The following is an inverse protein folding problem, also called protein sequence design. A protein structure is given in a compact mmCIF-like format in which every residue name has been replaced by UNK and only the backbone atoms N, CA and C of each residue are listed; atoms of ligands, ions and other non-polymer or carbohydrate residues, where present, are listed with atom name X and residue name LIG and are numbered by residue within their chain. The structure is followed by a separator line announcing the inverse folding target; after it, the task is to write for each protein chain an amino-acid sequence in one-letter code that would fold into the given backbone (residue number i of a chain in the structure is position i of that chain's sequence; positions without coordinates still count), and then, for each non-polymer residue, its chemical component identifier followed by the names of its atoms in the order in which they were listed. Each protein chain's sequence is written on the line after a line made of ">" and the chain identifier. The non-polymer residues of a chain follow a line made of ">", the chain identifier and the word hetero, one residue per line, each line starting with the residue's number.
data_IF_331856337136
#
_entry.id   IF_331856337136
#
_cell.length_a   1.000
_cell.length_b   1.000
_cell.length_c   1.000
_cell.angle_alpha   90.00
_cell.angle_beta   90.00
_cell.angle_gamma   90.00
#
_symmetry.space_group_name_H-M   'P 1'
#
loop_
_entity.id
_entity.type
_entity.pdbx_description
1 polymer ?
#
# COMPACT_ATOMS: atom_id res chain seq x y z
N UNK A 1 37.48 49.61 -9.51
CA UNK A 1 38.82 49.17 -8.54
C UNK A 1 38.80 47.44 -8.34
N UNK A 2 39.82 47.36 -9.20
CA UNK A 2 40.01 45.82 -9.69
C UNK A 2 41.54 45.65 -8.42
N UNK A 3 41.85 44.39 -7.85
CA UNK A 3 42.85 43.99 -7.42
C UNK A 3 42.66 42.14 -8.18
N UNK A 4 43.30 42.05 -8.63
CA UNK A 4 43.81 40.26 -9.19
C UNK A 4 44.63 39.72 -8.47
N UNK A 5 44.26 38.96 -7.63
CA UNK A 5 44.73 37.89 -7.47
C UNK A 5 45.70 36.99 -8.38
N UNK A 6 46.94 36.80 -7.96
CA UNK A 6 48.15 36.34 -9.15
C UNK A 6 48.34 34.63 -8.76
N UNK A 7 48.01 33.53 -10.03
CA UNK A 7 48.71 32.30 -9.50
C UNK A 7 50.43 32.22 -9.08
N UNK A 8 50.42 30.85 -9.07
CA UNK A 8 51.78 30.55 -9.10
C UNK A 8 51.57 28.44 -9.54
N UNK A 9 52.24 28.47 -10.58
CA UNK A 9 52.33 26.97 -11.18
C UNK A 9 52.93 26.22 -10.64
N UNK A 10 53.05 25.02 -10.56
CA UNK A 10 53.92 23.69 -10.05
C UNK A 10 54.86 23.33 -11.37
N UNK A 11 55.98 22.57 -10.91
CA UNK A 11 55.80 21.68 -11.95
C UNK A 11 56.23 19.82 -11.37
N UNK A 12 56.78 19.14 -12.00
CA UNK A 12 55.57 17.70 -11.94
C UNK A 12 56.28 16.51 -11.51
N UNK A 13 55.37 15.20 -11.68
CA UNK A 13 55.86 13.63 -11.38
C UNK A 13 56.75 13.10 -12.38
N UNK A 14 57.25 12.17 -11.35
CA UNK A 14 57.02 11.00 -12.45
C UNK A 14 56.15 9.64 -11.21
N UNK A 15 54.87 8.83 -11.83
CA UNK A 15 54.90 8.51 -13.15
C UNK A 15 54.40 6.81 -12.90
N UNK A 16 53.65 5.94 -12.85
CA UNK A 16 53.42 4.91 -13.40
C UNK A 16 53.45 3.60 -12.66
N UNK A 17 52.37 3.01 -11.95
CA UNK A 17 51.98 1.69 -12.13
C UNK A 17 52.85 0.81 -12.28
N UNK A 18 51.90 -0.79 -12.14
CA UNK A 18 51.39 -1.42 -10.86
C UNK A 18 51.69 -2.96 -10.56
N UNK A 19 51.59 -3.17 -9.41
CA UNK A 19 51.04 -5.32 -9.91
C UNK A 19 50.56 -5.31 -8.63
N UNK A 20 49.59 -6.42 -8.67
CA UNK A 20 48.95 -7.50 -7.86
C UNK A 20 50.30 -8.88 -8.34
N UNK A 21 50.19 -9.66 -6.97
CA UNK A 21 50.59 -10.98 -7.98
C UNK A 21 49.42 -11.85 -6.87
N UNK A 22 48.39 -12.42 -7.34
CA UNK A 22 48.40 -14.00 -6.96
C UNK A 22 49.29 -15.03 -7.06
N UNK A 23 49.38 -15.81 -6.30
CA UNK A 23 48.76 -17.24 -7.30
C UNK A 23 48.16 -17.96 -6.01
N UNK A 24 47.60 -19.00 -6.21
CA UNK A 24 47.38 -20.46 -6.82
C UNK A 24 46.11 -21.34 -6.48
N UNK A 25 45.94 -21.39 -7.94
CA UNK A 25 44.91 -23.07 -7.79
C UNK A 25 45.84 -24.02 -7.16
N UNK A 26 45.35 -24.71 -6.29
CA UNK A 26 45.66 -26.35 -6.23
C UNK A 26 44.29 -27.21 -6.65
N UNK A 27 44.69 -27.92 -7.58
CA UNK A 27 43.92 -29.00 -8.30
C UNK A 27 44.54 -30.42 -7.56
N UNK A 28 44.10 -31.10 -6.64
CA UNK A 28 44.59 -32.45 -6.05
C UNK A 28 43.93 -33.34 -5.59
N UNK A 29 44.15 -34.67 -7.06
CA UNK A 29 43.15 -35.64 -6.99
C UNK A 29 43.61 -37.35 -6.25
N UNK A 30 41.71 -37.71 -6.30
CA UNK A 30 42.29 -39.01 -6.13
C UNK A 30 42.18 -39.43 -4.65
N UNK A 31 41.28 -40.49 -4.26
CA UNK A 31 41.24 -41.86 -4.22
C UNK A 31 39.98 -41.86 -2.76
N UNK A 32 39.09 -43.30 -3.01
CA UNK A 32 38.87 -44.33 -4.15
C UNK A 32 37.36 -44.87 -3.64
N UNK A 33 36.74 -44.61 -4.67
CA UNK A 33 36.30 -46.51 -5.17
C UNK A 33 36.14 -47.67 -3.86
N UNK A 34 34.74 -48.08 -3.87
CA UNK A 34 34.51 -49.04 -3.96
C UNK A 34 33.12 -48.99 -4.33
N UNK A 35 32.39 -49.53 -5.64
CA UNK A 35 32.13 -50.78 -6.58
C UNK A 35 30.56 -50.79 -5.55
N UNK A 36 29.76 -51.96 -6.14
CA UNK A 36 29.14 -52.12 -7.76
C UNK A 36 27.86 -52.35 -7.74
N UNK A 37 27.26 -52.63 -8.93
CA UNK A 37 26.02 -52.87 -9.52
C UNK A 37 24.86 -52.02 -9.72
N UNK A 38 24.71 -51.90 -10.97
CA UNK A 38 24.32 -52.27 -12.11
C UNK A 38 22.96 -52.98 -12.59
N UNK A 39 22.60 -52.06 -13.20
CA UNK A 39 21.33 -52.82 -14.52
C UNK A 39 21.07 -51.78 -15.77
N UNK A 40 20.67 -52.16 -16.31
CA UNK A 40 20.96 -51.34 -18.12
C UNK A 40 19.75 -50.86 -18.17
N UNK A 41 20.06 -49.50 -19.26
CA UNK A 41 19.20 -49.06 -20.13
C UNK A 41 17.85 -49.59 -20.60
N UNK A 42 16.76 -48.77 -20.83
CA UNK A 42 15.70 -48.94 -21.89
C UNK A 42 15.16 -47.50 -22.03
N UNK A 43 15.05 -47.20 -23.67
CA UNK A 43 14.46 -46.07 -24.60
C UNK A 43 13.08 -46.15 -24.77
N UNK A 44 12.50 -45.30 -24.20
CA UNK A 44 11.13 -45.24 -25.08
C UNK A 44 9.99 -44.31 -24.67
N UNK A 45 8.86 -43.01 -25.70
CA UNK A 45 8.66 -42.13 -24.64
C UNK A 45 7.40 -42.70 -24.81
N UNK A 46 6.67 -42.37 -23.31
CA UNK A 46 5.46 -42.82 -22.97
C UNK A 46 4.22 -41.46 -23.05
N UNK A 47 3.68 -41.98 -24.53
CA UNK A 47 2.40 -41.30 -24.97
C UNK A 47 0.95 -41.05 -23.82
N UNK A 48 0.52 -40.47 -22.96
CA UNK A 48 0.08 -40.35 -21.97
C UNK A 48 -1.34 -40.89 -23.09
N UNK A 49 -2.36 -41.64 -22.83
CA UNK A 49 -3.49 -42.00 -23.80
C UNK A 49 -4.54 -41.66 -22.73
N UNK A 50 -5.48 -40.84 -23.35
CA UNK A 50 -6.79 -40.17 -23.20
C UNK A 50 -7.82 -41.85 -22.87
N UNK A 51 -8.07 -42.12 -21.89
CA UNK A 51 -8.90 -42.90 -21.45
C UNK A 51 -10.37 -42.22 -20.70
N UNK A 52 -11.28 -43.00 -21.64
CA UNK A 52 -12.65 -42.77 -21.84
C UNK A 52 -13.18 -43.00 -20.50
N UNK A 53 -14.29 -42.34 -20.12
CA UNK A 53 -15.19 -42.59 -19.15
C UNK A 53 -15.85 -44.04 -19.30
N UNK A 54 -16.19 -44.36 -18.06
CA UNK A 54 -17.58 -45.65 -17.49
C UNK A 54 -18.24 -44.84 -16.87
N UNK A 55 -19.79 -44.69 -17.59
CA UNK A 55 -21.04 -44.37 -16.80
C UNK A 55 -20.92 -45.34 -15.22
N UNK A 56 -22.03 -44.90 -14.62
CA UNK A 56 -22.50 -45.42 -13.62
C UNK A 56 -22.48 -45.35 -12.32
N UNK A 57 -23.60 -44.58 -11.32
CA UNK A 57 -23.30 -44.14 -10.04
C UNK A 57 -23.50 -43.24 -9.23
N UNK A 58 -24.79 -43.35 -8.75
CA UNK A 58 -25.46 -43.08 -7.39
C UNK A 58 -25.33 -40.86 -7.18
N UNK A 59 -25.70 -39.99 -7.35
CA UNK A 59 -26.37 -38.97 -6.75
C UNK A 59 -26.19 -38.99 -5.15
N UNK A 60 -25.61 -38.28 -4.37
CA UNK A 60 -25.95 -38.23 -3.06
C UNK A 60 -26.75 -36.78 -3.01
N UNK A 61 -27.41 -36.86 -2.13
CA UNK A 61 -28.66 -35.74 -1.65
C UNK A 61 -28.50 -34.08 -1.21
N UNK A 62 -29.46 -33.55 -1.54
CA UNK A 62 -29.32 -32.01 -1.45
C UNK A 62 -29.16 -31.94 -0.56
N UNK A 63 -27.60 -30.81 0.02
CA UNK A 63 -27.42 -30.24 0.99
C UNK A 63 -28.18 -28.85 0.78
N UNK A 64 -28.99 -28.67 1.24
CA UNK A 64 -29.17 -26.74 1.50
C UNK A 64 -28.67 -26.14 2.57
N UNK A 65 -27.45 -25.42 2.44
CA UNK A 65 -27.62 -24.62 3.56
C UNK A 65 -28.29 -23.91 3.85
N UNK A 66 -29.14 -23.76 4.78
CA UNK A 66 -29.95 -22.75 5.59
C UNK A 66 -29.17 -21.68 6.11
N UNK A 67 -29.59 -20.73 5.96
CA UNK A 67 -29.11 -19.42 6.60
C UNK A 67 -29.06 -19.40 8.36
N UNK A 68 -28.24 -19.39 9.07
CA UNK A 68 -28.40 -19.16 10.35
C UNK A 68 -29.02 -17.68 10.47
N UNK A 69 -30.15 -17.06 10.59
CA UNK A 69 -30.27 -15.86 11.01
C UNK A 69 -29.91 -15.77 12.17
N UNK A 70 -28.84 -15.36 12.75
CA UNK A 70 -28.44 -14.57 13.95
C UNK A 70 -28.22 -12.62 14.24
N UNK A 71 -29.32 -12.09 14.96
CA UNK A 71 -29.42 -10.69 15.02
C UNK A 71 -27.99 -10.57 15.49
N UNK A 72 -27.17 -9.30 15.83
CA UNK A 72 -26.05 -9.03 16.11
C UNK A 72 -26.78 -8.33 17.43
N UNK A 73 -26.03 -7.84 18.61
CA UNK A 73 -26.46 -7.32 20.13
C UNK A 73 -26.44 -6.17 19.86
N UNK A 74 -28.00 -5.57 20.65
CA UNK A 74 -28.11 -4.00 20.79
C UNK A 74 -27.26 -3.63 21.34
N UNK A 75 -26.59 -2.53 21.31
CA UNK A 75 -25.73 -1.95 22.02
C UNK A 75 -24.39 -1.08 21.46
N UNK A 76 -24.72 0.36 21.31
CA UNK A 76 -23.96 1.31 20.98
C UNK A 76 -24.15 1.93 19.80
N UNK A 77 -25.67 1.96 18.67
CA UNK A 77 -25.45 3.20 17.30
C UNK A 77 -24.92 4.59 17.59
N UNK A 78 -23.73 5.20 18.17
CA UNK A 78 -24.15 6.61 17.90
C UNK A 78 -24.30 6.91 16.34
N UNK A 79 -25.85 8.37 17.14
CA UNK A 79 -26.41 8.39 15.50
C UNK A 79 -24.89 8.93 15.04
N UNK A 80 -24.96 9.33 14.03
CA UNK A 80 -24.36 10.17 12.95
C UNK A 80 -25.15 11.28 12.53
N UNK A 81 -25.68 12.31 12.85
CA UNK A 81 -26.03 13.35 12.19
C UNK A 81 -26.39 13.40 10.55
N UNK A 82 -27.65 13.44 10.26
CA UNK A 82 -28.34 13.76 9.26
C UNK A 82 -27.51 14.26 8.26
N UNK A 83 -27.34 14.28 6.96
CA UNK A 83 -26.44 14.84 5.99
C UNK A 83 -27.29 16.20 5.81
N UNK A 84 -26.21 17.19 5.50
CA UNK A 84 -26.96 18.59 5.96
C UNK A 84 -27.36 18.87 4.26
N UNK A 85 -28.62 19.17 3.62
CA UNK A 85 -28.70 19.52 2.20
C UNK A 85 -28.04 20.21 1.81
N UNK A 86 -27.30 20.52 1.09
CA UNK A 86 -26.29 21.75 -0.15
C UNK A 86 -27.67 22.28 -0.95
N UNK A 87 -28.02 22.99 -0.79
CA UNK A 87 -29.12 23.91 -1.45
C UNK A 87 -28.14 24.81 -2.39
N UNK A 88 -27.71 24.87 -4.04
CA UNK A 88 -26.92 26.07 -4.73
C UNK A 88 -26.11 24.98 -6.01
N UNK A 89 -26.38 24.41 -6.13
CA UNK A 89 -25.65 23.60 -7.74
C UNK A 89 -26.88 23.11 -8.89
N UNK A 90 -27.51 23.27 -8.89
CA UNK A 90 -29.03 23.00 -9.59
C UNK A 90 -29.01 22.28 -10.97
N UNK A 91 -27.95 22.75 -12.03
CA UNK A 91 -28.23 22.53 -13.44
C UNK A 91 -27.01 21.77 -13.67
N UNK A 92 -25.53 22.20 -13.13
CA UNK A 92 -24.32 21.04 -12.89
C UNK A 92 -24.60 19.80 -12.20
N UNK A 93 -25.11 19.61 -11.24
CA UNK A 93 -25.08 18.63 -10.69
C UNK A 93 -26.80 18.04 -11.31
N UNK A 94 -27.96 18.38 -11.60
CA UNK A 94 -28.43 17.33 -12.44
C UNK A 94 -27.84 16.84 -13.42
N UNK A 95 -26.95 17.88 -14.02
CA UNK A 95 -26.37 16.81 -15.31
C UNK A 95 -25.20 16.11 -15.09
N UNK A 96 -24.57 15.90 -14.05
CA UNK A 96 -24.13 14.93 -13.23
C UNK A 96 -24.47 13.75 -13.12
N UNK A 97 -25.85 14.56 -12.36
CA UNK A 97 -26.75 13.03 -11.66
C UNK A 97 -27.34 12.18 -13.16
N UNK A 98 -27.80 12.81 -13.65
CA UNK A 98 -28.08 11.92 -15.44
C UNK A 98 -26.98 11.31 -16.22
N UNK A 99 -25.58 11.95 -16.04
CA UNK A 99 -24.42 10.76 -16.33
C UNK A 99 -23.88 9.73 -15.61
N UNK A 100 -24.50 10.08 -14.01
CA UNK A 100 -24.38 8.81 -13.24
C UNK A 100 -25.61 7.92 -13.34
N UNK A 101 -26.83 8.32 -13.79
CA UNK A 101 -28.34 7.47 -13.52
C UNK A 101 -28.19 6.34 -14.56
N UNK A 102 -26.68 5.51 -15.15
CA UNK A 102 -26.48 4.37 -15.77
C UNK A 102 -25.19 3.45 -15.57
N UNK A 103 -24.40 4.14 -14.46
CA UNK A 103 -23.40 3.67 -14.67
C UNK A 103 -23.41 2.78 -13.02
N UNK A 104 -23.72 1.38 -12.90
CA UNK A 104 -24.00 0.41 -12.28
C UNK A 104 -22.67 0.80 -10.69
N UNK A 105 -23.09 0.95 -9.48
CA UNK A 105 -22.54 1.08 -8.29
C UNK A 105 -21.47 0.21 -8.74
N UNK A 106 -20.15 0.07 -9.07
CA UNK A 106 -19.35 -1.41 -8.93
C UNK A 106 -19.00 -2.19 -9.97
N UNK A 107 -19.27 -0.91 -11.25
CA UNK A 107 -18.58 -1.63 -12.31
C UNK A 107 -17.34 -2.13 -12.63
N UNK A 108 -17.30 -3.39 -12.10
CA UNK A 108 -15.80 -3.80 -12.31
C UNK A 108 -15.36 -4.08 -13.67
N UNK A 109 -14.68 -3.00 -14.34
CA UNK A 109 -13.16 -3.36 -14.95
C UNK A 109 -12.80 -4.35 -14.83
N UNK A 110 -12.86 -5.45 -15.90
CA UNK A 110 -12.54 -6.55 -16.17
C UNK A 110 -10.54 -6.62 -15.92
N UNK A 111 -10.28 -7.94 -15.42
CA UNK A 111 -8.99 -7.97 -15.16
C UNK A 111 -8.27 -7.64 -16.76
N UNK A 112 -7.43 -6.58 -16.83
CA UNK A 112 -7.01 -6.63 -17.57
C UNK A 112 -6.74 -4.65 -18.10
N UNK A 113 -6.10 -4.08 -19.14
CA UNK A 113 -5.83 -2.91 -18.86
C UNK A 113 -7.04 -1.80 -19.34
N UNK A 114 -7.34 -0.85 -18.64
CA UNK A 114 -8.61 0.18 -18.82
C UNK A 114 -7.97 0.65 -19.76
N UNK A 115 -8.28 0.94 -21.17
CA UNK A 115 -8.32 1.98 -22.18
C UNK A 115 -8.81 3.37 -21.87
N UNK A 116 -9.89 3.14 -21.31
CA UNK A 116 -10.78 4.76 -20.61
C UNK A 116 -10.11 4.69 -19.56
N UNK A 117 -8.99 4.37 -18.85
CA UNK A 117 -8.79 4.68 -17.71
C UNK A 117 -8.87 6.29 -16.67
N UNK A 118 -8.34 7.18 -17.88
CA UNK A 118 -8.29 8.51 -17.18
C UNK A 118 -10.38 9.29 -17.20
N UNK A 119 -10.79 8.71 -18.47
CA UNK A 119 -12.30 9.08 -18.31
C UNK A 119 -13.08 8.31 -16.90
N UNK A 120 -12.56 7.23 -16.63
CA UNK A 120 -13.31 6.46 -15.25
C UNK A 120 -12.67 7.54 -14.38
N UNK A 121 -11.22 7.29 -14.18
CA UNK A 121 -10.98 8.48 -13.17
C UNK A 121 -11.96 10.16 -12.82
N UNK A 122 -11.69 10.31 -14.29
CA UNK A 122 -12.80 11.83 -14.28
C UNK A 122 -14.11 11.62 -13.69
N UNK A 123 -14.37 10.12 -14.42
CA UNK A 123 -15.90 10.10 -13.79
C UNK A 123 -16.26 9.60 -12.27
N UNK A 124 -15.16 8.95 -11.66
CA UNK A 124 -15.08 8.80 -10.55
C UNK A 124 -14.79 10.66 -9.48
N UNK A 125 -13.85 11.22 -10.22
CA UNK A 125 -13.78 12.30 -9.20
C UNK A 125 -14.83 13.52 -9.59
N UNK A 126 -15.59 13.86 -10.51
CA UNK A 126 -16.78 14.20 -10.85
C UNK A 126 -17.84 13.30 -10.01
N UNK A 127 -18.22 12.71 -8.90
CA UNK A 127 -18.73 12.06 -8.14
C UNK A 127 -18.66 12.70 -7.07
N UNK A 128 -17.25 12.59 -6.85
CA UNK A 128 -16.32 12.77 -5.70
C UNK A 128 -17.26 14.69 -5.46
N UNK A 129 -16.77 15.30 -6.01
CA UNK A 129 -16.81 16.82 -6.18
C UNK A 129 -18.43 16.96 -6.22
N UNK A 130 -19.23 16.25 -6.39
CA UNK A 130 -20.96 16.56 -6.78
C UNK A 130 -21.21 16.11 -5.20
N UNK A 131 -20.70 15.26 -4.45
CA UNK A 131 -20.98 14.87 -2.84
C UNK A 131 -20.38 16.04 -2.02
N UNK A 132 -19.19 16.61 -2.68
CA UNK A 132 -18.42 17.97 -2.05
C UNK A 132 -19.38 19.04 -1.79
N UNK A 133 -20.03 19.37 -2.96
CA UNK A 133 -20.04 20.57 -3.27
C UNK A 133 -19.75 21.55 -3.72
N UNK A 134 -19.74 22.50 -2.53
CA UNK A 134 -18.87 23.83 -2.65
C UNK A 134 -17.49 23.56 -2.35
N UNK A 135 -17.68 22.43 -1.23
CA UNK A 135 -16.10 22.34 -0.68
C UNK A 135 -14.99 21.60 -1.35
N UNK A 136 -13.72 22.39 -1.44
CA UNK A 136 -12.66 21.34 -2.06
C UNK A 136 -12.08 20.82 -1.44
N UNK A 137 -11.44 19.93 -2.87
CA UNK A 137 -10.77 18.61 -1.76
C UNK A 137 -9.46 19.23 -1.24
N UNK A 138 -9.24 18.71 -0.15
CA UNK A 138 -7.99 18.72 0.53
C UNK A 138 -7.04 18.29 -0.52
N UNK A 139 -5.83 19.37 -0.02
CA UNK A 139 -4.52 18.69 -1.19
C UNK A 139 -3.76 17.62 -0.50
N UNK A 140 -4.02 17.23 1.09
CA UNK A 140 -3.41 16.01 1.66
C UNK A 140 -4.70 15.09 2.19
N UNK A 141 -4.03 13.64 1.86
CA UNK A 141 -4.74 12.89 2.23
C UNK A 141 -3.76 11.91 3.26
N UNK A 142 -4.72 11.14 3.92
CA UNK A 142 -4.49 9.81 5.01
C UNK A 142 -4.72 8.42 4.44
N UNK A 143 -3.99 7.62 4.25
CA UNK A 143 -4.71 5.97 4.06
C UNK A 143 -4.94 5.50 5.61
N UNK A 144 -5.79 5.13 5.66
CA UNK A 144 -5.99 4.11 7.25
C UNK A 144 -5.64 2.35 7.17
N UNK A 145 -5.33 1.59 7.26
CA UNK A 145 -4.73 0.27 7.31
C UNK A 145 -5.51 0.08 8.73
N UNK A 146 -5.65 -1.41 8.56
CA UNK A 146 -6.12 -2.32 9.13
C UNK A 146 -5.90 -1.92 10.85
N UNK A 147 -6.90 -2.05 11.62
CA UNK A 147 -7.01 -0.97 13.53
C UNK A 147 -6.35 0.35 12.92
N UNK A 148 -6.20 1.29 12.46
CA UNK A 148 -5.87 2.43 12.12
C UNK A 148 -7.30 3.10 11.94
N UNK A 149 -8.24 2.74 11.42
CA UNK A 149 -9.38 3.70 11.07
C UNK A 149 -10.17 4.31 12.09
N UNK A 150 -9.63 3.91 13.36
CA UNK A 150 -10.05 4.97 14.60
C UNK A 150 -10.29 6.40 14.40
N UNK A 151 -8.92 7.07 13.74
CA UNK A 151 -8.36 8.08 13.18
C UNK A 151 -9.11 8.80 12.40
N UNK A 152 -10.42 8.20 11.52
CA UNK A 152 -11.26 8.77 10.92
C UNK A 152 -12.25 9.38 11.49
N UNK A 153 -12.59 8.86 12.65
CA UNK A 153 -13.35 9.25 13.60
C UNK A 153 -13.43 10.87 14.18
N UNK A 154 -12.18 11.19 14.46
CA UNK A 154 -11.83 12.29 14.78
C UNK A 154 -11.99 13.63 14.02
N UNK A 155 -12.48 13.53 12.88
CA UNK A 155 -12.61 13.95 11.48
C UNK A 155 -14.13 15.24 11.45
N UNK A 156 -13.61 16.44 12.06
CA UNK A 156 -14.38 17.11 12.35
C UNK A 156 -15.19 17.77 10.91
N UNK A 157 -16.36 18.48 10.91
CA UNK A 157 -16.96 18.59 9.57
C UNK A 157 -17.16 17.60 8.41
N UNK A 158 -16.67 16.43 9.08
CA UNK A 158 -16.58 15.50 8.08
C UNK A 158 -18.22 15.32 6.86
N UNK A 159 -17.57 14.85 5.95
CA UNK A 159 -18.31 14.53 4.24
C UNK A 159 -18.00 12.51 4.27
N UNK A 160 -18.75 12.15 4.39
CA UNK A 160 -18.57 10.84 4.63
C UNK A 160 -19.25 10.33 3.03
N UNK A 161 -18.47 9.53 2.27
CA UNK A 161 -18.70 9.22 1.04
C UNK A 161 -18.10 7.49 1.02
N UNK A 162 -19.26 7.07 1.22
CA UNK A 162 -18.91 5.50 0.48
C UNK A 162 -17.78 4.85 -0.34
N UNK A 163 -17.12 3.90 -0.44
CA UNK A 163 -16.44 3.67 -1.82
C UNK A 163 -17.75 2.85 -2.50
N UNK A 164 -18.53 2.31 -2.10
CA UNK A 164 -19.82 1.94 -2.86
C UNK A 164 -20.66 2.75 -4.00
N UNK A 165 -20.32 3.94 -3.19
CA UNK A 165 -21.22 4.81 -3.78
C UNK A 165 -20.33 5.72 -5.21
N UNK A 166 -18.96 5.42 -4.78
CA UNK A 166 -18.19 6.22 -6.08
C UNK A 166 -17.86 5.37 -7.15
N UNK A 167 -18.29 5.79 -8.95
CA UNK A 167 -17.91 5.44 -9.51
C UNK A 167 -16.82 4.55 -9.69
N UNK A 168 -16.45 3.25 -9.99
CA UNK A 168 -15.31 2.52 -10.67
C UNK A 168 -14.33 2.09 -8.89
N UNK A 169 -14.84 2.49 -8.05
CA UNK A 169 -14.28 1.96 -7.13
C UNK A 169 -14.11 1.21 -6.70
N UNK A 170 -13.25 -0.15 -6.41
CA UNK A 170 -13.79 -1.13 -5.55
C UNK A 170 -14.71 -1.15 -4.33
N UNK A 171 -14.71 -2.08 -3.59
CA UNK A 171 -15.63 -2.63 -2.39
C UNK A 171 -14.91 -3.01 -1.51
N UNK A 172 -14.42 -2.77 -0.23
CA UNK A 172 -13.44 -3.55 0.68
C UNK A 172 -14.13 -4.34 1.34
N UNK A 173 -13.42 -5.80 1.15
CA UNK A 173 -13.72 -7.03 1.97
C UNK A 173 -13.34 -7.23 3.27
N UNK A 174 -12.50 -6.77 3.80
CA UNK A 174 -11.74 -6.62 4.78
C UNK A 174 -11.99 -5.97 6.32
N UNK A 175 -12.54 -7.09 7.31
CA UNK A 175 -12.51 -6.73 8.13
C UNK A 175 -12.08 -5.68 8.99
N UNK A 176 -12.78 -4.70 9.65
CA UNK A 176 -11.86 -2.96 10.23
C UNK A 176 -11.91 -2.33 8.60
N UNK A 177 -12.04 -2.40 7.57
CA UNK A 177 -11.89 -1.67 6.68
C UNK A 177 -13.62 -0.88 6.52
N UNK A 178 -13.75 0.30 7.56
CA UNK A 178 -14.84 0.70 7.10
C UNK A 178 -15.64 1.35 5.48
N UNK A 179 -14.83 1.40 3.94
CA UNK A 179 -14.61 1.73 3.01
C UNK A 179 -16.02 2.75 2.33
N UNK A 180 -14.67 3.63 3.10
CA UNK A 180 -15.24 5.11 2.75
C UNK A 180 -14.30 6.20 2.66
N UNK A 181 -14.35 7.28 2.02
CA UNK A 181 -13.21 8.61 2.06
C UNK A 181 -14.02 9.59 3.04
N UNK A 182 -13.46 10.28 4.19
CA UNK A 182 -13.79 10.92 4.80
C UNK A 182 -13.18 12.25 4.51
N UNK A 183 -14.38 13.40 4.25
CA UNK A 183 -13.51 14.52 3.83
C UNK A 183 -14.14 15.97 4.77
N UNK A 184 -13.02 16.57 5.56
CA UNK A 184 -13.51 16.85 6.72
C UNK A 184 -12.09 17.99 7.39
N UNK A 185 -12.16 18.42 8.71
CA UNK A 185 -11.27 19.17 9.05
C UNK A 185 -10.44 18.04 10.59
N UNK A 186 -8.67 17.60 10.28
CA UNK A 186 -8.49 16.98 12.03
C UNK A 186 -7.37 18.00 12.62
N UNK A 187 -7.91 18.39 13.92
CA UNK A 187 -7.06 19.83 14.27
C UNK A 187 -7.09 21.40 13.35
N UNK A 188 -7.60 20.97 12.17
CA UNK A 188 -7.96 22.99 12.00
C UNK A 188 -7.56 22.43 10.37
N UNK A 189 -6.47 21.21 10.67
CA UNK A 189 -5.68 20.55 9.15
C UNK A 189 -7.00 20.20 8.08
N UNK A 190 -7.44 20.81 6.76
CA UNK A 190 -7.61 20.33 6.15
C UNK A 190 -7.50 18.72 5.64
N UNK A 191 -7.59 17.56 5.44
CA UNK A 191 -7.42 16.37 5.50
C UNK A 191 -8.77 15.56 4.37
N UNK A 192 -8.33 14.47 3.31
CA UNK A 192 -9.22 13.04 3.29
C UNK A 192 -8.38 12.05 3.61
N UNK A 193 -9.40 11.48 5.07
CA UNK A 193 -8.68 9.99 4.83
C UNK A 193 -10.19 8.84 4.27
N UNK A 194 -8.79 7.85 3.56
CA UNK A 194 -9.26 7.06 3.14
C UNK A 194 -9.51 5.77 4.59
N UNK A 195 -10.77 5.64 4.98
CA UNK A 195 -11.18 5.12 6.19
C UNK A 195 -11.08 3.31 5.71
N UNK A 196 -10.12 2.81 5.13
CA UNK A 196 -9.68 1.54 4.72
C UNK A 196 -9.28 1.43 3.16
N UNK A 197 -8.83 0.22 2.54
CA UNK A 197 -7.98 0.16 1.27
C UNK A 197 -8.85 -1.02 0.80
N UNK A 198 -7.50 -1.52 -0.41
CA UNK A 198 -8.14 -2.51 -1.32
C UNK A 198 -7.08 -3.03 -1.53
N UNK A 199 -6.67 -4.49 -1.28
CA UNK A 199 -5.81 -5.39 -1.26
C UNK A 199 -6.13 -6.43 -2.63
N UNK A 200 -4.55 -6.81 -3.04
CA UNK A 200 -4.64 -7.46 -4.27
C UNK A 200 -5.06 -9.38 -3.90
N UNK A 201 -5.08 -9.49 -2.38
CA UNK A 201 -5.50 -10.72 -2.36
C UNK A 201 -7.07 -10.65 -1.78
N UNK A 202 -7.69 -9.77 -2.19
CA UNK A 202 -8.94 -9.83 -2.49
C UNK A 202 -9.99 -9.81 -3.55
N UNK A 203 -8.46 -10.16 -4.95
CA UNK A 203 -9.01 -10.88 -6.00
C UNK A 203 -8.76 -9.50 -7.02
N UNK A 204 -8.45 -8.17 -6.39
CA UNK A 204 -8.38 -7.04 -7.16
C UNK A 204 -7.28 -6.95 -7.87
N UNK A 205 -7.32 -6.59 -9.27
CA UNK A 205 -5.53 -6.35 -9.79
C UNK A 205 -4.93 -4.71 -9.00
N UNK A 206 -3.50 -4.90 -9.84
CA UNK A 206 -3.36 -3.70 -9.07
C UNK A 206 -3.68 -2.02 -9.47
N UNK A 207 -4.57 -2.43 -10.58
CA UNK A 207 -5.16 -1.00 -11.12
C UNK A 207 -6.03 -0.46 -10.41
N UNK A 208 -6.92 -1.17 -10.22
CA UNK A 208 -8.14 -1.40 -9.06
C UNK A 208 -7.99 -0.80 -7.98
N UNK A 209 -6.83 -1.63 -7.38
CA UNK A 209 -6.25 -1.07 -5.68
C UNK A 209 -6.01 0.49 -5.80
N UNK A 210 -5.30 0.77 -6.30
CA UNK A 210 -4.99 2.11 -6.77
C UNK A 210 -5.62 3.06 -7.37
N UNK A 211 -6.56 3.01 -7.83
CA UNK A 211 -7.76 3.74 -8.51
C UNK A 211 -8.06 4.69 -7.30
N UNK A 212 -8.57 4.43 -6.34
CA UNK A 212 -8.86 5.89 -5.49
C UNK A 212 -7.74 6.71 -5.28
N UNK A 213 -6.01 6.28 -5.46
CA UNK A 213 -5.30 7.24 -5.12
C UNK A 213 -5.19 7.85 -6.20
N UNK A 214 -5.09 6.85 -7.25
CA UNK A 214 -5.04 7.93 -8.68
C UNK A 214 -6.28 9.11 -8.84
N UNK A 215 -7.15 8.89 -8.65
CA UNK A 215 -8.80 9.37 -8.31
C UNK A 215 -8.40 10.92 -7.71
N UNK A 216 -8.04 10.67 -6.50
CA UNK A 216 -7.27 11.73 -5.69
C UNK A 216 -6.42 12.53 -5.84
N UNK A 217 -5.64 11.73 -6.46
CA UNK A 217 -4.71 12.61 -7.21
C UNK A 217 -5.09 13.85 -8.57
N UNK A 218 -5.74 13.23 -9.23
CA UNK A 218 -6.25 13.87 -10.18
C UNK A 218 -7.33 15.28 -9.77
N UNK A 219 -7.79 14.96 -8.55
CA UNK A 219 -8.55 16.26 -8.10
C UNK A 219 -7.96 17.05 -7.48
N UNK A 220 -6.63 16.88 -7.25
CA UNK A 220 -5.67 17.63 -7.16
C UNK A 220 -4.93 17.56 -5.62
N UNK A 221 -5.01 16.12 -5.12
CA UNK A 221 -4.18 15.92 -3.67
C UNK A 221 -2.73 15.85 -4.08
N UNK A 222 -1.70 16.51 -3.26
CA UNK A 222 -0.42 16.87 -3.52
C UNK A 222 0.54 15.63 -3.02
N UNK A 223 -0.25 15.33 -1.30
CA UNK A 223 0.18 14.44 -0.86
C UNK A 223 -0.27 13.51 0.42
N UNK A 224 0.16 12.76 0.52
CA UNK A 224 -0.44 11.93 1.08
C UNK A 224 0.51 11.15 2.36
N UNK A 225 -0.07 10.80 3.43
CA UNK A 225 0.54 10.17 4.67
C UNK A 225 -0.35 8.20 4.38
N UNK A 226 0.20 7.36 3.98
CA UNK A 226 0.18 6.16 4.02
C UNK A 226 0.21 4.85 5.07
N UNK A 227 -0.24 4.81 5.63
CA UNK A 227 -0.25 3.80 7.03
C UNK A 227 -0.48 2.23 6.54
N UNK A 228 0.11 1.19 7.20
CA UNK A 228 0.16 0.21 7.58
C UNK A 228 -0.09 -0.83 8.74
N UNK A 229 -0.61 -2.06 9.04
CA UNK A 229 0.12 -2.86 10.19
C UNK A 229 1.24 -3.81 9.25
N UNK A 230 2.17 -4.35 9.88
CA UNK A 230 3.16 -4.90 9.15
C UNK A 230 3.72 -6.10 10.09
N UNK A 231 4.63 -7.45 9.60
CA UNK A 231 5.05 -7.84 10.50
C UNK A 231 6.70 -7.50 10.67
N UNK A 232 7.03 -7.76 12.03
CA UNK A 232 8.61 -6.85 12.20
C UNK A 232 9.80 -8.04 11.82
N UNK A 233 10.71 -7.70 10.34
CA UNK A 233 11.79 -9.17 10.40
C UNK A 233 13.00 -8.43 10.82
N UNK A 234 12.95 -7.36 11.21
CA UNK A 234 14.00 -6.56 12.05
C UNK A 234 14.01 -7.12 13.53
N UNK A 235 14.54 -7.78 14.41
CA UNK A 235 14.48 -8.25 15.30
C UNK A 235 14.76 -6.91 16.58
N UNK A 236 14.97 -5.49 16.15
CA UNK A 236 15.21 -4.64 16.99
C UNK A 236 13.56 -4.05 17.05
N UNK A 237 13.06 -4.12 16.40
CA UNK A 237 11.29 -3.99 16.30
C UNK A 237 11.27 -4.99 17.18
N UNK A 238 9.80 -4.17 18.02
CA UNK A 238 8.77 -4.96 18.12
C UNK A 238 7.22 -4.51 18.27
N UNK A 239 6.57 -5.24 18.50
CA UNK A 239 4.97 -5.07 18.49
C UNK A 239 4.34 -3.93 18.89
N UNK A 240 4.38 -2.84 18.52
CA UNK A 240 3.56 -1.51 18.82
C UNK A 240 4.73 -0.29 18.66
N UNK A 241 5.60 -1.16 18.04
CA UNK A 241 6.83 0.11 17.16
C UNK A 241 6.02 1.16 16.04
N UNK A 242 6.58 2.12 15.77
CA UNK A 242 5.87 2.91 14.80
C UNK A 242 7.27 3.34 13.78
N UNK A 243 7.15 2.65 12.75
CA UNK A 243 8.15 2.39 11.61
C UNK A 243 7.76 3.85 10.84
N UNK A 244 8.48 4.84 10.27
CA UNK A 244 8.49 5.64 9.26
C UNK A 244 9.51 4.88 7.88
N UNK A 245 8.69 4.56 6.99
CA UNK A 245 9.45 3.68 5.70
C UNK A 245 10.26 4.40 5.21
N UNK A 246 11.68 4.28 4.96
CA UNK A 246 12.38 4.73 4.06
C UNK A 246 12.58 4.49 2.85
N UNK A 247 11.89 3.04 2.51
CA UNK A 247 12.53 2.57 1.27
C UNK A 247 11.85 1.22 0.79
N UNK A 248 11.40 0.92 -0.21
CA UNK A 248 10.91 -0.58 -0.03
C UNK A 248 11.35 -1.65 -1.29
N UNK A 249 10.41 -3.22 -0.66
CA UNK A 249 10.73 -4.16 -2.17
C UNK A 249 9.61 -4.60 -2.28
N UNK A 250 9.06 -4.39 -3.87
CA UNK A 250 8.29 -5.37 -4.22
C UNK A 250 8.10 -6.68 -4.51
N UNK A 251 7.70 -7.79 -3.78
CA UNK A 251 7.53 -8.92 -3.77
C UNK A 251 6.40 -9.62 -4.68
N UNK A 252 5.34 -8.70 -5.13
CA UNK A 252 4.09 -8.89 -5.54
C UNK A 252 3.73 -9.71 -6.50
N UNK A 253 5.02 -9.62 -7.75
CA UNK A 253 4.80 -9.81 -9.10
C UNK A 253 4.27 -9.22 -9.65
N UNK A 254 3.77 -8.20 -8.87
CA UNK A 254 2.67 -7.25 -10.03
C UNK A 254 3.04 -5.78 -9.84
N UNK A 255 2.69 -4.64 -10.81
CA UNK A 255 3.25 -3.26 -11.20
C UNK A 255 1.53 -2.54 -11.35
N UNK A 256 1.37 -1.58 -11.09
CA UNK A 256 0.01 -0.77 -11.26
C UNK A 256 0.43 -0.14 -12.14
N UNK A 257 1.47 0.06 -12.76
CA UNK A 257 2.11 0.41 -14.35
C UNK A 257 2.61 -0.20 -15.53
N UNK A 258 2.25 -1.27 -15.00
CA UNK A 258 2.02 -2.28 -16.31
C UNK A 258 1.01 -2.46 -17.23
N UNK A 259 1.15 -1.66 -18.36
CA UNK A 259 0.45 -1.50 -19.42
C UNK A 259 0.33 -0.81 -20.66
N UNK A 260 -1.23 -0.25 -20.50
CA UNK A 260 -0.60 0.90 -21.73
C UNK A 260 -0.90 2.13 -20.70
N UNK A 261 -0.05 3.44 -21.39
CA UNK A 261 0.34 4.41 -20.75
C UNK A 261 -0.44 5.67 -21.23
N UNK A 262 -0.70 6.45 -20.11
CA UNK A 262 -1.58 7.84 -20.63
C UNK A 262 -0.81 9.06 -19.89
N UNK A 263 -0.04 9.80 -20.79
CA UNK A 263 0.71 10.75 -19.98
C UNK A 263 0.11 11.46 -19.36
N UNK A 264 -1.09 11.31 -19.23
CA UNK A 264 -1.90 12.78 -18.44
C UNK A 264 -2.10 12.16 -16.96
N UNK A 265 -1.39 10.94 -16.63
CA UNK A 265 -1.28 10.45 -15.48
C UNK A 265 -0.01 10.84 -14.94
N UNK A 266 1.05 11.40 -15.84
CA UNK A 266 2.35 11.44 -15.29
C UNK A 266 3.45 10.60 -16.39
N UNK A 267 4.98 10.70 -15.91
CA UNK A 267 5.83 9.83 -16.77
C UNK A 267 5.81 8.61 -16.88
N UNK A 268 6.09 7.80 -18.09
CA UNK A 268 5.95 5.94 -18.62
C UNK A 268 6.70 5.20 -17.42
N UNK A 269 7.89 6.16 -17.40
CA UNK A 269 8.82 5.73 -15.99
C UNK A 269 8.87 6.60 -15.13
N UNK A 270 8.61 6.40 -14.20
CA UNK A 270 8.60 7.37 -13.38
C UNK A 270 9.52 7.04 -12.08
N UNK A 271 10.58 7.90 -11.86
CA UNK A 271 11.79 7.54 -11.03
C UNK A 271 11.31 7.54 -9.33
N UNK A 272 11.44 6.79 -8.59
CA UNK A 272 11.67 6.31 -7.29
C UNK A 272 12.64 5.95 -6.57
N UNK A 273 13.42 6.57 -6.36
CA UNK A 273 14.81 7.01 -5.84
C UNK A 273 14.42 7.31 -4.46
N UNK A 274 13.55 8.55 -4.32
CA UNK A 274 12.92 8.99 -3.59
C UNK A 274 11.38 8.79 -3.22
N UNK A 275 10.81 7.71 -3.21
CA UNK A 275 9.68 7.11 -3.38
C UNK A 275 8.83 7.43 -2.10
N UNK A 276 9.44 7.62 -0.68
CA UNK A 276 9.17 8.17 0.52
C UNK A 276 9.83 9.50 0.38
N UNK A 277 9.11 10.60 0.43
CA UNK A 277 9.87 11.99 0.34
C UNK A 277 10.73 12.71 1.72
N UNK A 278 11.71 12.70 1.36
CA UNK A 278 12.70 12.95 2.26
C UNK A 278 12.85 14.05 3.89
N UNK A 279 11.44 15.11 2.62
CA UNK A 279 11.48 16.17 3.66
C UNK A 279 10.27 15.63 4.49
N UNK A 280 9.16 14.85 3.64
CA UNK A 280 7.90 14.74 4.74
C UNK A 280 8.56 13.88 5.84
N UNK A 281 9.41 13.08 5.63
CA UNK A 281 10.03 11.81 6.51
C UNK A 281 11.07 12.74 7.89
N UNK A 282 11.48 13.64 7.46
CA UNK A 282 12.36 14.32 8.63
C UNK A 282 11.34 15.38 9.15
N UNK A 283 10.12 15.54 8.97
CA UNK A 283 9.14 16.18 9.50
C UNK A 283 8.11 15.51 10.65
N UNK A 284 7.97 14.49 10.01
CA UNK A 284 7.70 12.86 10.96
C UNK A 284 8.55 13.02 11.77
N UNK A 285 10.19 13.12 12.28
CA UNK A 285 11.07 12.91 12.89
C UNK A 285 10.59 13.74 13.98
N UNK A 286 11.02 15.13 13.51
CA UNK A 286 10.98 16.33 14.32
C UNK A 286 9.69 16.34 15.38
N UNK A 287 8.53 15.72 14.89
CA UNK A 287 7.07 15.55 15.71
C UNK A 287 7.01 14.84 16.74
N UNK A 288 7.73 13.28 15.75
CA UNK A 288 7.75 11.90 17.15
C UNK A 288 9.16 12.73 18.02
N UNK A 289 10.10 12.89 17.71
CA UNK A 289 11.29 13.79 18.94
C UNK A 289 10.31 14.82 19.82
N UNK A 290 9.58 15.93 19.32
CA UNK A 290 8.78 16.87 20.22
C UNK A 290 7.85 16.30 20.93
N UNK A 291 7.36 14.83 20.85
CA UNK A 291 6.36 14.21 21.32
C UNK A 291 6.76 13.15 21.85
N UNK A 292 8.10 13.25 22.21
CA UNK A 292 8.35 11.84 23.05
C UNK A 292 8.37 10.63 22.23
N UNK A 293 8.38 10.12 21.08
CA UNK A 293 7.82 8.90 21.05
C UNK A 293 8.97 8.76 19.96
N UNK A 294 8.89 7.24 20.53
CA UNK A 294 9.88 6.25 19.57
C UNK A 294 9.51 6.09 18.46
N UNK A 295 10.58 6.81 17.44
CA UNK A 295 10.21 6.28 15.89
C UNK A 295 10.93 5.55 15.29
N UNK A 296 11.03 4.30 14.56
CA UNK A 296 11.89 3.63 13.93
C UNK A 296 12.13 3.91 12.50
N UNK A 297 12.71 3.65 11.70
CA UNK A 297 12.77 3.84 10.27
C UNK A 297 13.51 2.52 10.08
N UNK A 298 13.04 1.93 8.90
CA UNK A 298 13.13 0.82 7.91
C UNK A 298 12.75 0.20 6.62
N UNK A 299 13.03 -0.40 5.93
CA UNK A 299 12.73 -0.60 4.60
C UNK A 299 11.37 -1.90 4.34
N UNK A 300 10.29 -1.31 4.02
CA UNK A 300 9.15 -2.02 3.95
C UNK A 300 8.83 -2.72 2.76
N UNK A 301 8.37 -4.09 2.63
CA UNK A 301 8.01 -4.98 1.72
C UNK A 301 7.32 -5.46 1.62
N UNK A 302 6.89 -5.76 0.52
CA UNK A 302 5.31 -6.01 0.25
C UNK A 302 5.01 -7.17 -0.75
N UNK A 303 4.04 -8.35 -0.22
CA UNK A 303 3.31 -9.73 -0.82
C UNK A 303 2.33 -9.41 -1.17
N UNK A 304 1.70 -10.71 -1.89
CA UNK A 304 0.43 -10.49 -2.37
C UNK A 304 -0.82 -10.89 -0.85
N UNK A 305 0.07 -11.82 -0.44
CA UNK A 305 -1.02 -12.49 0.76
C UNK A 305 -1.62 -13.54 0.10
N UNK A 306 -2.82 -14.11 1.49
CA UNK A 306 -3.48 -13.74 2.32
C UNK A 306 -2.79 -14.40 3.21
N UNK A 307 -2.39 -15.61 2.70
CA UNK A 307 -1.57 -16.77 4.08
C UNK A 307 -0.11 -15.62 4.28
N UNK A 308 -0.06 -15.51 5.73
CA UNK A 308 1.51 -14.97 6.20
C UNK A 308 3.17 -15.66 5.55
N UNK A 309 3.64 -15.50 6.22
CA UNK A 309 5.39 -15.45 5.32
C UNK A 309 5.52 -16.88 6.18
N UNK A 310 6.16 -17.96 5.61
CA UNK A 310 6.93 -19.09 6.32
C UNK A 310 8.43 -18.54 7.06
N UNK A 311 8.59 -19.01 7.59
CA UNK A 311 10.26 -18.98 8.86
C UNK A 311 11.40 -18.94 7.40
N UNK A 312 10.77 -19.37 6.43
CA UNK A 312 12.05 -19.39 5.68
C UNK A 312 12.04 -17.92 4.16
N UNK A 313 10.81 -17.19 4.16
CA UNK A 313 10.58 -16.26 3.39
C UNK A 313 10.75 -15.11 4.22
N UNK A 314 10.97 -14.93 5.82
CA UNK A 314 10.95 -14.03 6.61
C UNK A 314 12.51 -13.87 6.67
N UNK A 315 12.98 -15.09 6.39
CA UNK A 315 14.79 -15.10 6.40
C UNK A 315 15.38 -14.75 5.36
N UNK A 316 14.88 -15.30 3.84
CA UNK A 316 14.63 -14.54 2.83
C UNK A 316 14.75 -12.85 2.87
N UNK A 317 13.00 -12.25 3.41
CA UNK A 317 13.41 -11.06 3.36
C UNK A 317 13.94 -10.15 4.20
N UNK A 318 14.70 -10.75 5.48
CA UNK A 318 15.70 -10.45 5.78
C UNK A 318 17.62 -10.31 5.43
N UNK A 319 17.81 -11.41 4.97
CA UNK A 319 18.97 -11.23 3.70
C UNK A 319 18.57 -10.07 2.59
N UNK A 320 17.64 -9.60 2.07
CA UNK A 320 17.23 -8.64 1.28
C UNK A 320 16.95 -7.19 1.29
N UNK A 321 17.32 -7.25 3.04
CA UNK A 321 17.27 -5.73 3.51
C UNK A 321 16.03 -5.30 3.99
N UNK A 322 15.23 -6.37 4.06
CA UNK A 322 13.78 -5.80 4.54
C UNK A 322 13.29 -5.50 6.38
N UNK A 323 13.49 -4.39 6.71
CA UNK A 323 12.89 -4.02 8.35
C UNK A 323 11.34 -5.00 8.76
N UNK A 324 11.00 -4.48 7.63
CA UNK A 324 8.88 -5.16 7.80
C UNK A 324 8.44 -6.29 6.29
N UNK A 325 7.65 -6.27 6.59
CA UNK A 325 6.73 -7.01 5.47
C UNK A 325 4.93 -6.93 6.02
N UNK A 326 4.37 -6.36 4.62
CA UNK A 326 2.84 -6.90 4.87
C UNK A 326 2.31 -6.98 3.42
N UNK A 327 1.25 -6.41 3.36
CA UNK A 327 0.21 -6.71 2.30
C UNK A 327 -0.18 -5.82 1.65
N UNK A 328 0.37 -4.47 1.44
CA UNK A 328 -0.17 -3.19 1.05
C UNK A 328 0.52 -2.49 0.39
N UNK A 329 0.22 -0.86 0.62
CA UNK A 329 1.09 0.35 0.51
C UNK A 329 1.91 0.43 -0.75
N UNK A 330 2.50 -0.41 -1.22
CA UNK A 330 3.67 -0.68 -2.13
C UNK A 330 2.98 0.31 -3.97
N UNK A 331 1.96 -0.81 -4.09
CA UNK A 331 1.19 -0.41 -5.43
C UNK A 331 0.53 1.30 -5.41
N UNK A 332 -0.21 1.68 -4.17
CA UNK A 332 -0.91 3.22 -3.74
C UNK A 332 1.07 4.07 -3.83
N UNK A 333 2.07 3.66 -3.73
CA UNK A 333 3.26 4.51 -3.71
C UNK A 333 3.92 4.79 -5.02
N UNK A 334 3.86 3.68 -6.05
CA UNK A 334 3.61 3.58 -6.92
C UNK A 334 2.96 4.30 -7.83
N UNK A 335 1.92 4.47 -8.08
CA UNK A 335 0.95 5.61 -8.27
C UNK A 335 1.29 6.99 -8.29
N UNK A 336 1.44 7.26 -6.79
CA UNK A 336 1.88 8.34 -6.29
C UNK A 336 2.84 9.16 -6.91
N UNK A 337 4.23 7.54 -7.32
CA UNK A 337 5.27 8.39 -7.82
C UNK A 337 4.73 8.33 -9.26
N UNK A 338 4.11 8.40 -9.80
CA UNK A 338 3.96 8.27 -11.36
C UNK A 338 3.06 9.93 -11.31
N UNK A 339 2.21 10.15 -10.44
CA UNK A 339 1.28 11.39 -10.28
C UNK A 339 2.14 12.51 -10.05
N UNK A 340 3.44 12.42 -9.72
CA UNK A 340 3.84 13.48 -9.04
C UNK A 340 3.51 13.86 -7.23
N UNK A 341 2.77 12.62 -6.51
CA UNK A 341 2.06 12.80 -5.17
C UNK A 341 3.16 12.71 -3.87
N UNK A 342 3.49 13.55 -3.57
CA UNK A 342 4.72 13.30 -1.76
C UNK A 342 4.30 12.49 -1.00
N UNK A 343 4.70 11.36 -0.92
CA UNK A 343 4.79 10.30 0.28
C UNK A 343 5.00 10.20 1.61
N UNK A 344 4.46 10.02 2.49
CA UNK A 344 4.52 9.88 3.41
C UNK A 344 4.39 8.63 3.95
N UNK A 345 5.36 7.45 4.73
CA UNK A 345 4.96 5.93 4.40
C UNK A 345 5.44 5.96 6.17
N UNK A 346 4.01 5.48 7.25
CA UNK A 346 4.13 4.88 8.54
C UNK A 346 3.60 2.93 8.70
N UNK A 347 4.46 2.94 8.98
CA UNK A 347 4.12 0.86 9.38
C UNK A 347 3.84 1.00 10.62
N UNK A 348 2.70 0.40 11.33
CA UNK A 348 2.38 -0.06 12.47
C UNK A 348 3.59 -1.58 12.62
N UNK A 349 4.12 -1.43 13.37
CA UNK A 349 4.87 -3.20 14.33
C UNK A 349 3.33 -4.05 14.46
N UNK A 350 2.98 -4.85 13.91
CA UNK A 350 1.57 -5.27 15.18
C UNK A 350 2.21 -6.32 15.85
N UNK A 351 3.13 -7.20 15.05
CA UNK A 351 3.50 -8.69 15.68
C UNK A 351 4.84 -9.12 14.78
N UNK A 352 5.41 -9.75 15.63
CA UNK A 352 6.82 -10.22 14.96
C UNK A 352 6.63 -10.82 13.49
N UNK A 353 7.52 -11.06 12.53
CA UNK A 353 7.23 -12.06 11.60
C UNK A 353 7.45 -13.38 12.10
N UNK A 354 6.73 -14.53 10.60
CA UNK A 354 6.84 -15.80 11.05
C UNK A 354 8.54 -16.55 11.34
N UNK A 355 8.45 -17.24 12.17
CA UNK A 355 10.01 -17.62 12.97
C UNK A 355 10.47 -17.12 14.04
N UNK A 356 10.29 -15.22 14.06
CA UNK A 356 10.47 -14.59 15.29
C UNK A 356 9.40 -14.64 16.12
N UNK A 357 7.88 -14.57 15.66
CA UNK A 357 7.07 -14.69 16.71
C UNK A 357 6.99 -15.93 17.34
N UNK A 358 7.05 -16.07 18.49
CA UNK A 358 6.81 -17.34 19.71
C UNK A 358 5.13 -18.13 19.58
N UNK A 359 4.39 -17.57 19.04
CA UNK A 359 2.88 -17.88 18.68
C UNK A 359 2.99 -17.67 17.43
N UNK A 360 1.69 -18.79 16.91
CA UNK A 360 0.75 -18.68 15.58
C UNK A 360 0.21 -16.88 15.02
N UNK A 361 0.50 -16.20 14.26
CA UNK A 361 -0.10 -14.79 13.78
C UNK A 361 -1.68 -15.25 13.54
N UNK A 362 -2.03 -13.87 13.98
CA UNK A 362 -3.61 -13.93 13.68
C UNK A 362 -3.93 -12.62 13.49
N UNK A 363 -4.98 -12.35 12.71
CA UNK A 363 -5.86 -10.89 12.16
C UNK A 363 -5.91 -10.03 13.56
N UNK A 364 -6.36 -11.02 15.13
CA UNK A 364 -7.32 -10.64 16.16
C UNK A 364 -5.70 -9.88 16.83
N UNK A 365 -4.43 -10.81 16.41
CA UNK A 365 -3.24 -9.80 17.68
C UNK A 365 -2.87 -8.43 16.55
N UNK A 366 -2.92 -8.36 15.66
CA UNK A 366 -3.10 -7.09 14.71
C UNK A 366 -3.79 -5.63 14.85
N UNK A 367 -4.97 -6.60 15.60
CA UNK A 367 -6.25 -5.10 15.79
C UNK A 367 -6.11 -5.02 17.27
N UNK A 368 -5.49 -6.04 18.09
CA UNK A 368 -5.35 -5.73 19.57
C UNK A 368 -4.06 -5.12 19.65
N UNK A 369 -2.49 -5.11 18.83
CA UNK A 369 -1.82 -4.31 18.73
C UNK A 369 -2.44 -2.55 18.17
N UNK A 370 -2.77 -2.60 17.14
CA UNK A 370 -3.31 -1.49 16.79
C UNK A 370 -4.04 -0.49 17.67
N UNK A 371 -4.80 -1.40 18.81
CA UNK A 371 -5.96 -0.59 19.57
C UNK A 371 -4.55 -0.24 20.84
N UNK A 372 -3.93 -0.85 21.37
CA UNK A 372 -2.92 -0.50 22.50
C UNK A 372 -1.66 0.71 22.03
N UNK A 373 -1.62 1.51 20.81
CA UNK A 373 -0.95 1.96 20.24
C UNK A 373 -1.69 3.06 19.82
N UNK A 374 -3.03 2.80 19.74
CA UNK A 374 -3.85 4.19 18.63
C UNK A 374 -3.57 5.45 19.35
N UNK A 375 -3.08 5.96 20.44
CA UNK A 375 -3.39 7.31 21.29
C UNK A 375 -1.92 7.72 20.42
N UNK A 376 -0.58 6.90 20.13
CA UNK A 376 0.47 7.51 20.18
C UNK A 376 0.74 7.08 18.69
N UNK A 377 -0.14 6.54 18.22
CA UNK A 377 0.00 6.84 16.54
C UNK A 377 -1.29 8.18 16.11
N UNK A 378 -2.58 8.28 16.88
CA UNK A 378 -3.18 9.83 16.57
C UNK A 378 -2.21 10.48 16.86
N UNK A 379 -1.48 10.89 17.84
CA UNK A 379 -0.67 12.14 18.43
C UNK A 379 0.04 12.30 17.22
N UNK A 380 0.83 11.04 16.93
CA UNK A 380 1.98 10.99 15.88
C UNK A 380 1.68 12.10 14.43
N UNK A 381 0.70 11.03 14.02
CA UNK A 381 -0.49 11.80 12.46
C UNK A 381 -0.83 13.31 12.51
N UNK A 382 -1.75 13.12 13.66
CA UNK A 382 -2.21 14.51 13.85
C UNK A 382 -1.43 15.74 13.96
N UNK A 383 0.07 15.17 14.61
CA UNK A 383 1.29 16.42 14.58
C UNK A 383 2.05 16.62 13.31
N UNK A 384 1.46 15.22 12.57
CA UNK A 384 2.83 15.60 11.34
C UNK A 384 1.62 16.04 10.18
N UNK A 385 0.33 16.24 10.05
CA UNK A 385 -0.06 16.80 9.05
C UNK A 385 -0.16 18.24 8.73
N UNK A 386 -0.58 19.32 10.47
CA UNK A 386 -0.35 20.09 9.90
C UNK A 386 1.57 20.44 9.21
N UNK A 387 2.02 19.91 9.47
CA UNK A 387 3.41 20.62 8.94
C UNK A 387 3.72 20.38 7.27
N UNK A 388 3.13 19.40 7.02
CA UNK A 388 2.68 18.88 6.03
C UNK A 388 2.10 19.48 5.15
N UNK A 389 0.88 19.74 5.97
CA UNK A 389 -0.42 20.93 5.19
C UNK A 389 0.56 22.13 4.66
N UNK A 390 1.58 23.18 5.42
CA UNK A 390 1.87 24.22 5.89
C UNK A 390 2.97 24.11 4.50
N UNK A 391 3.96 23.07 4.54
CA UNK A 391 4.83 22.85 3.52
C UNK A 391 4.39 22.10 2.05
N UNK A 392 3.03 22.63 1.60
CA UNK A 392 2.37 22.26 0.38
C UNK A 392 1.63 23.82 0.17
N UNK A 393 1.32 24.43 0.92
CA UNK A 393 0.92 25.77 0.83
C UNK A 393 2.35 27.11 0.69
N UNK A 394 3.93 26.88 1.47
CA UNK A 394 4.80 27.19 1.01
C UNK A 394 6.00 26.83 -0.41
#
# INVERSE_FOLDING_TARGET
>A
MGVARRARCLPPGPGVEPRLPGPALAAGDALARDSLGGAQAGEGPGQILIGSRPSGGAAPPDCVFGHPSADPPRGLRRHFPTTRRVAGAGRAVARLRERFAGLAPGGSVTRGQDPDLVKHLDLAGDFVRLRLGDRPLPHLAVVLGSGLGALAEAVEDAICIPYAEVPYFPVSTVEGHAGQLVVGSLDGTPVTALQGRFHLYEGYDASQVVFPIRTLARLGMRAIVITNAAGGINPDLAPGDLMCITDHINLTGTNPLVGSHDDRLGPRFPDTQDAYDPRLRALLAEVAREQGLALREGVYSVLSGPSYETPAEVRMLSRLGCDACGMSTIPEVVACRQMGVRVLGISLISNHAAGIAEQPLTHQEVIETAARVADDFARLVRGVLPRIHAALGA
#
